data_IF_231331582623
#
_entry.id   IF_231331582623
#
_cell.length_a   1.000
_cell.length_b   1.000
_cell.length_c   1.000
_cell.angle_alpha   90.00
_cell.angle_beta   90.00
_cell.angle_gamma   90.00
#
_symmetry.space_group_name_H-M   'P 1'
#
loop_
_entity.id
_entity.type
_entity.pdbx_description
1 polymer ?
#
# COMPACT_ATOMS: atom_id res chain seq x y z
N UNK A 1 -4.86 20.11 11.39
CA UNK A 1 -4.62 19.42 11.52
C UNK A 1 -4.04 17.61 10.17
N UNK A 2 -3.59 17.43 10.96
CA UNK A 2 -2.44 16.10 9.93
C UNK A 2 -3.21 14.93 9.99
N UNK A 3 -3.61 14.23 8.71
CA UNK A 3 -3.90 13.42 8.61
C UNK A 3 -3.00 11.77 8.79
N UNK A 4 -3.43 10.98 9.15
CA UNK A 4 -2.20 10.03 9.56
C UNK A 4 -2.32 9.16 8.27
N UNK A 5 -1.41 8.66 8.25
CA UNK A 5 -1.49 7.44 6.81
C UNK A 5 -1.67 5.95 7.49
N UNK A 6 -2.32 5.41 6.61
CA UNK A 6 -2.27 3.93 6.76
C UNK A 6 -1.81 2.63 5.61
N UNK A 7 -1.29 2.22 6.16
CA UNK A 7 -0.37 1.29 5.22
C UNK A 7 -0.95 0.22 5.32
N UNK A 8 -1.64 -0.20 3.70
CA UNK A 8 -3.07 -1.39 3.35
C UNK A 8 -1.88 -2.18 2.74
N UNK A 9 -1.82 -3.63 3.31
CA UNK A 9 -1.29 -4.89 2.86
C UNK A 9 -2.41 -6.12 2.16
N UNK A 10 -2.15 -5.90 1.42
CA UNK A 10 -3.29 -6.85 0.88
C UNK A 10 -2.46 -8.45 -0.14
N UNK A 11 -3.21 -9.42 -0.05
CA UNK A 11 -2.72 -10.08 -0.75
C UNK A 11 -2.38 -10.10 -2.03
N UNK A 12 -1.56 -10.97 -2.80
CA UNK A 12 -1.36 -10.82 -4.19
C UNK A 12 -1.79 -11.02 -5.22
N UNK A 13 -3.16 -11.62 -4.73
CA UNK A 13 -4.28 -12.47 -5.24
C UNK A 13 -5.96 -11.44 -5.30
N UNK A 14 -5.62 -10.71 -4.26
CA UNK A 14 -7.11 -9.58 -3.76
C UNK A 14 -6.89 -9.07 -4.91
N UNK A 15 -8.22 -8.74 -5.45
CA UNK A 15 -8.84 -8.00 -6.63
C UNK A 15 -9.21 -6.97 -6.36
N UNK A 16 -8.70 -5.89 -7.14
CA UNK A 16 -8.72 -4.75 -7.11
C UNK A 16 -9.63 -3.93 -6.96
N UNK A 17 -10.88 -4.11 -7.23
CA UNK A 17 -11.88 -3.76 -6.90
C UNK A 17 -12.17 -3.81 -4.94
N UNK A 18 -11.60 -5.43 -4.05
CA UNK A 18 -11.79 -5.45 -3.45
C UNK A 18 -10.99 -4.47 -2.47
N UNK A 19 -9.44 -4.06 -3.03
CA UNK A 19 -8.41 -3.00 -2.47
C UNK A 19 -8.92 -1.94 -2.38
N UNK A 20 -9.55 -1.39 -3.53
CA UNK A 20 -10.47 -0.01 -3.53
C UNK A 20 -11.46 0.17 -2.84
N UNK A 21 -12.37 -0.80 -2.70
CA UNK A 21 -13.54 -0.50 -1.42
C UNK A 21 -12.62 -0.78 0.49
N UNK A 22 -11.27 -1.39 0.49
CA UNK A 22 -10.67 -0.70 1.96
C UNK A 22 -10.06 0.49 2.17
N UNK A 23 -9.35 0.85 0.81
CA UNK A 23 -8.79 1.89 1.06
C UNK A 23 -10.20 3.07 0.80
N UNK A 24 -11.26 3.13 0.48
CA UNK A 24 -12.08 3.72 0.80
C UNK A 24 -12.80 4.24 1.98
N UNK A 25 -13.09 2.44 2.75
CA UNK A 25 -13.48 2.96 3.96
C UNK A 25 -11.87 3.43 4.73
N UNK A 26 -10.97 3.26 4.63
CA UNK A 26 -9.76 3.98 5.37
C UNK A 26 -9.85 5.10 5.68
N UNK A 27 -10.13 6.01 4.56
CA UNK A 27 -10.26 7.35 3.91
C UNK A 27 -11.41 7.68 4.19
N UNK A 28 -12.49 7.22 4.51
CA UNK A 28 -13.93 7.38 5.12
C UNK A 28 -13.69 7.58 6.93
N UNK A 29 -12.52 6.57 7.32
CA UNK A 29 -12.16 6.94 8.76
C UNK A 29 -11.59 8.25 9.18
N UNK A 30 -10.91 8.44 8.06
CA UNK A 30 -9.86 10.06 8.00
C UNK A 30 -8.55 9.66 8.04
N UNK A 31 -8.06 8.37 7.27
CA UNK A 31 -6.90 8.34 7.35
C UNK A 31 -6.88 8.42 5.65
N UNK A 32 -5.11 8.65 5.29
CA UNK A 32 -4.67 8.54 4.18
C UNK A 32 -4.33 7.11 3.85
N UNK A 33 -5.12 6.39 3.02
CA UNK A 33 -4.62 4.71 2.84
C UNK A 33 -3.38 4.89 1.81
N UNK A 34 -2.47 4.05 1.99
CA UNK A 34 -1.35 3.94 1.24
C UNK A 34 -1.08 2.57 0.62
N UNK A 35 -1.40 1.98 -0.65
CA UNK A 35 -1.15 0.64 -0.62
C UNK A 35 0.06 0.74 -1.93
N UNK A 36 1.38 0.16 -1.48
CA UNK A 36 2.21 0.24 -2.42
C UNK A 36 2.19 -0.68 -3.67
N UNK A 37 1.13 -1.72 -3.46
CA UNK A 37 1.18 -2.79 -4.39
C UNK A 37 0.95 -1.59 -5.68
N UNK A 38 -0.56 -0.68 -5.62
CA UNK A 38 -0.99 -0.56 -6.62
C UNK A 38 -0.07 0.85 -6.99
N UNK A 39 0.43 1.08 -5.95
CA UNK A 39 1.40 2.63 -6.07
C UNK A 39 2.52 2.27 -7.01
N UNK A 40 3.72 1.03 -6.68
CA UNK A 40 4.54 0.65 -7.32
C UNK A 40 4.64 -0.15 -8.39
N UNK A 41 3.78 -1.16 -8.58
CA UNK A 41 3.77 -2.06 -9.38
C UNK A 41 3.46 -1.92 -11.07
N UNK A 42 2.90 -0.77 -11.45
CA UNK A 42 2.51 -0.24 -12.36
C UNK A 42 4.11 0.49 -13.03
N UNK A 43 4.83 0.92 -12.72
CA UNK A 43 6.09 0.99 -13.35
C UNK A 43 7.38 0.37 -12.80
N UNK A 44 7.28 -1.03 -11.78
CA UNK A 44 8.21 -1.92 -11.57
C UNK A 44 7.46 -3.06 -11.93
N UNK A 45 8.96 -4.19 -12.44
CA UNK A 45 8.91 -5.35 -12.73
C UNK A 45 8.85 -6.50 -11.63
N UNK A 46 7.72 -7.41 -11.61
CA UNK A 46 7.86 -8.14 -10.94
C UNK A 46 9.32 -9.21 -10.66
N UNK A 47 9.08 -9.44 -12.28
CA UNK A 47 9.87 -10.50 -12.71
C UNK A 47 11.50 -10.13 -12.25
N UNK A 48 11.96 -8.50 -12.36
CA UNK A 48 13.53 -8.53 -12.08
C UNK A 48 13.49 -8.17 -10.45
N UNK A 49 14.54 -8.62 -10.39
CA UNK A 49 15.39 -8.99 -9.31
C UNK A 49 15.65 -7.30 -8.20
N UNK A 50 16.01 -6.71 -9.19
CA UNK A 50 16.55 -5.24 -8.82
C UNK A 50 15.25 -4.48 -8.21
N UNK A 51 14.18 -4.54 -8.89
CA UNK A 51 12.73 -4.34 -9.08
C UNK A 51 12.07 -4.66 -7.81
N UNK A 52 12.35 -5.81 -7.35
CA UNK A 52 11.63 -6.37 -6.25
C UNK A 52 12.21 -6.09 -4.85
N UNK A 53 13.83 -5.75 -5.03
CA UNK A 53 14.33 -4.89 -3.67
C UNK A 53 14.01 -3.41 -3.98
N UNK A 54 13.69 -2.95 -4.95
CA UNK A 54 12.81 -1.73 -5.18
C UNK A 54 11.96 -1.20 -4.24
N UNK A 55 11.22 -2.47 -4.57
CA UNK A 55 9.43 -2.44 -4.12
C UNK A 55 10.06 -2.60 -2.61
N UNK A 56 10.36 -3.47 -2.06
CA UNK A 56 10.57 -3.61 -0.70
C UNK A 56 11.15 -2.77 -0.05
N UNK A 57 12.02 -2.06 -0.85
CA UNK A 57 12.36 -0.92 -0.02
C UNK A 57 11.97 0.38 -0.05
N UNK A 58 11.18 0.58 -1.29
CA UNK A 58 10.12 1.54 -0.80
C UNK A 58 9.23 1.35 -0.06
N UNK A 59 8.49 0.43 -0.17
CA UNK A 59 7.30 -0.03 0.81
C UNK A 59 7.70 -0.18 2.35
N UNK A 60 9.20 -0.30 2.91
CA UNK A 60 9.81 -0.16 3.98
C UNK A 60 9.58 1.14 4.31
N UNK A 61 9.95 2.31 3.60
CA UNK A 61 9.72 3.60 3.75
C UNK A 61 8.66 4.19 3.97
N UNK A 62 7.83 3.49 3.36
CA UNK A 62 6.21 3.97 3.80
C UNK A 62 5.87 3.79 5.23
N UNK A 63 6.07 2.40 5.18
CA UNK A 63 5.94 1.72 6.52
C UNK A 63 6.25 2.12 7.61
N UNK A 64 7.31 2.76 7.90
CA UNK A 64 7.97 3.50 9.03
C UNK A 64 6.97 4.76 9.21
N UNK A 65 6.49 4.98 8.34
CA UNK A 65 5.98 6.77 7.84
C UNK A 65 4.00 6.37 8.50
N UNK A 66 3.84 5.68 8.41
CA UNK A 66 2.21 5.09 8.30
C UNK A 66 2.32 4.60 10.13
N UNK A 67 1.03 5.02 10.40
CA UNK A 67 0.51 5.04 12.06
C UNK A 67 -0.12 3.61 11.83
N UNK A 68 -0.58 3.05 11.11
CA UNK A 68 -1.39 1.88 11.07
C UNK A 68 -1.16 1.04 10.04
N UNK A 69 -1.24 -0.30 10.10
CA UNK A 69 -1.17 -1.22 9.27
C UNK A 69 -2.46 -2.19 9.05
N UNK A 70 -3.68 -1.80 8.18
CA UNK A 70 -4.24 -2.77 8.07
C UNK A 70 -4.07 -3.92 6.94
N UNK A 71 -4.61 -4.84 7.32
CA UNK A 71 -4.12 -6.06 6.32
C UNK A 71 -5.66 -6.86 6.13
N UNK A 72 -5.67 -6.62 4.59
CA UNK A 72 -6.68 -7.29 4.33
C UNK A 72 -7.04 -8.85 3.89
#
# INVERSE_FOLDING_TARGET
>A
MEQAMAYVCCPAEESRVKVQRYCRKIYELGYVPICPRFGFLPFLDEGEAEDQQAYNRMSHLILKRCRMVVVC
#
